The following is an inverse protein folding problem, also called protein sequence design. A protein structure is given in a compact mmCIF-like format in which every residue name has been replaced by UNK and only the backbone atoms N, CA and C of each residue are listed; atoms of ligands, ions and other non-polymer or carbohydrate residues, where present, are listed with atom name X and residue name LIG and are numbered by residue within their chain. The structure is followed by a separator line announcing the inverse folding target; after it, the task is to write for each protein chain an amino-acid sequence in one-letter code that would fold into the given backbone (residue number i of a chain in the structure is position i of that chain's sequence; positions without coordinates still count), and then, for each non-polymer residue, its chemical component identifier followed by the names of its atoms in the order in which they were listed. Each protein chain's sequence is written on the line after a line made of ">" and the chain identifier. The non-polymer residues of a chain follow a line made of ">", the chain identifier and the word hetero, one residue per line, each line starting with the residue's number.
data_IF_925980833306
#
_entry.id   IF_925980833306
#
_cell.length_a   1.000
_cell.length_b   1.000
_cell.length_c   1.000
_cell.angle_alpha   90.00
_cell.angle_beta   90.00
_cell.angle_gamma   90.00
#
_symmetry.space_group_name_H-M   'P 1'
#
loop_
_entity.id
_entity.type
_entity.pdbx_description
1 polymer ?
#
# COMPACT_ATOMS: atom_id res chain seq x y z
N UNK A 1 36.28 8.73 33.36
CA UNK A 1 34.87 9.13 33.20
C UNK A 1 34.37 9.58 32.04
N UNK A 2 34.47 8.13 31.13
CA UNK A 2 34.08 8.21 29.80
C UNK A 2 32.75 8.65 29.89
N UNK A 3 31.38 9.98 30.30
CA UNK A 3 30.60 10.17 29.77
C UNK A 3 29.97 9.93 28.42
N UNK A 4 28.84 8.96 29.10
CA UNK A 4 28.43 8.29 27.53
C UNK A 4 27.62 9.26 26.04
N UNK A 5 28.44 9.41 25.56
CA UNK A 5 28.43 9.90 24.33
C UNK A 5 26.89 9.27 23.89
N UNK A 6 25.98 9.85 24.10
CA UNK A 6 24.21 9.78 24.11
C UNK A 6 24.53 9.70 21.87
N UNK A 7 24.04 8.35 21.79
CA UNK A 7 24.36 8.14 20.29
C UNK A 7 23.35 9.02 19.65
N UNK A 8 23.79 9.74 18.88
CA UNK A 8 22.69 10.87 17.75
C UNK A 8 21.54 9.71 17.31
N UNK A 9 20.27 10.29 17.80
CA UNK A 9 19.64 9.46 16.90
C UNK A 9 19.83 9.23 15.22
N UNK A 10 20.60 8.61 14.94
CA UNK A 10 20.85 7.99 13.20
C UNK A 10 19.71 8.26 12.27
N UNK A 11 19.82 9.51 11.26
CA UNK A 11 18.55 9.03 10.78
C UNK A 11 18.37 8.16 9.42
N UNK A 12 17.03 8.01 9.27
CA UNK A 12 16.22 7.14 8.53
C UNK A 12 17.71 6.48 7.19
N UNK A 13 18.02 7.53 7.00
CA UNK A 13 18.96 7.21 5.32
C UNK A 13 19.99 6.36 6.05
N UNK A 14 20.65 6.92 7.25
CA UNK A 14 22.41 6.45 7.67
C UNK A 14 21.74 5.44 8.12
N UNK A 15 20.72 4.76 8.78
CA UNK A 15 20.19 3.33 9.21
C UNK A 15 20.00 2.46 7.96
N UNK A 16 19.32 2.76 6.56
CA UNK A 16 19.28 2.12 5.94
C UNK A 16 21.02 2.12 4.82
N UNK A 17 22.11 2.77 5.09
CA UNK A 17 23.21 2.83 4.49
C UNK A 17 24.39 2.30 5.18
N UNK A 18 24.28 2.36 6.73
CA UNK A 18 25.29 2.15 7.05
C UNK A 18 25.27 0.51 7.52
N UNK A 19 26.85 -0.21 7.98
CA UNK A 19 27.12 -2.01 8.28
C UNK A 19 26.06 -2.51 9.23
N UNK A 20 25.75 -3.36 9.59
CA UNK A 20 24.37 -3.88 10.61
C UNK A 20 25.92 -4.69 11.08
N UNK A 21 25.99 -5.55 13.03
CA UNK A 21 26.72 -6.20 12.93
C UNK A 21 25.86 -7.46 12.55
N UNK A 22 26.94 -8.55 12.38
CA UNK A 22 27.14 -9.64 11.47
C UNK A 22 26.09 -10.32 12.48
N UNK A 23 26.12 -10.75 13.73
CA UNK A 23 24.48 -11.05 14.35
C UNK A 23 23.27 -10.54 13.73
N UNK A 24 23.41 -9.72 13.27
CA UNK A 24 21.81 -9.16 12.81
C UNK A 24 21.74 -9.80 11.26
N UNK A 25 22.21 -10.48 10.99
CA UNK A 25 22.17 -11.16 9.77
C UNK A 25 21.95 -12.54 9.84
N UNK A 26 20.64 -13.42 10.16
CA UNK A 26 20.33 -14.70 10.55
C UNK A 26 19.09 -15.08 9.81
N UNK A 27 18.90 -16.08 9.25
CA UNK A 27 17.61 -17.32 8.35
C UNK A 27 16.66 -16.56 8.75
N UNK A 28 16.12 -16.24 10.33
CA UNK A 28 14.77 -15.88 10.42
C UNK A 28 14.09 -14.84 10.03
N UNK A 29 15.47 -13.70 10.42
CA UNK A 29 14.93 -12.49 9.90
C UNK A 29 15.07 -12.06 8.33
N UNK A 30 15.98 -13.02 7.53
CA UNK A 30 15.46 -13.00 5.83
C UNK A 30 14.33 -13.59 5.71
N UNK A 31 13.94 -14.98 6.40
CA UNK A 31 12.48 -15.21 5.93
C UNK A 31 11.28 -14.15 6.29
N UNK A 32 11.91 -13.73 7.79
CA UNK A 32 10.59 -12.65 8.22
C UNK A 32 10.78 -11.17 6.86
N UNK A 33 11.77 -10.79 6.04
CA UNK A 33 11.93 -10.01 5.47
C UNK A 33 11.68 -10.51 3.83
N UNK A 34 11.32 -11.87 3.24
CA UNK A 34 10.92 -12.32 2.24
C UNK A 34 9.42 -12.44 2.56
N UNK A 35 8.91 -12.48 3.46
CA UNK A 35 7.52 -13.01 3.62
C UNK A 35 6.35 -11.73 4.08
N UNK A 36 7.19 -10.67 4.10
CA UNK A 36 6.84 -9.31 4.55
C UNK A 36 6.18 -8.66 2.95
N UNK A 37 4.29 -9.09 3.58
CA UNK A 37 3.34 -8.97 2.35
C UNK A 37 3.33 -7.22 1.81
N UNK A 38 3.88 -6.22 3.00
CA UNK A 38 3.08 -4.91 1.86
C UNK A 38 4.57 -4.52 0.86
N UNK A 39 5.67 -5.80 1.02
CA UNK A 39 6.78 -5.30 0.25
C UNK A 39 6.19 -5.95 -1.27
N UNK A 40 5.43 -7.07 -1.30
CA UNK A 40 4.89 -7.98 -2.41
C UNK A 40 3.55 -6.51 -2.96
N UNK A 41 2.94 -6.05 -2.31
CA UNK A 41 1.72 -5.40 -2.75
C UNK A 41 1.54 -3.71 -3.10
N UNK A 42 2.00 -3.05 -1.92
CA UNK A 42 2.27 -1.94 -2.03
C UNK A 42 3.60 -0.97 -2.32
N UNK A 43 4.69 -1.88 -2.57
CA UNK A 43 5.59 -0.95 -3.12
C UNK A 43 6.79 0.01 -2.88
N UNK A 44 7.18 -0.10 -1.78
CA UNK A 44 8.28 0.79 -1.46
C UNK A 44 9.39 -0.68 -1.21
N UNK A 45 10.17 -0.26 -2.08
CA UNK A 45 11.37 -1.65 -1.90
C UNK A 45 12.01 -1.34 -0.49
N UNK A 46 11.92 -1.88 0.19
CA UNK A 46 12.14 -1.31 2.00
C UNK A 46 13.58 -2.48 1.60
N UNK A 47 14.98 -1.84 1.90
CA UNK A 47 16.19 -2.96 2.00
C UNK A 47 16.22 -3.64 3.68
N UNK A 48 16.75 -4.85 3.81
CA UNK A 48 17.13 -5.29 4.52
C UNK A 48 17.13 -4.68 6.18
N UNK A 49 18.34 -3.83 6.09
CA UNK A 49 19.06 -3.19 6.95
C UNK A 49 17.60 -2.21 7.39
N UNK A 50 17.11 -1.71 6.39
CA UNK A 50 15.90 -0.68 7.16
C UNK A 50 14.79 -1.67 8.06
N UNK A 51 14.56 -2.72 7.06
CA UNK A 51 13.36 -3.82 8.12
C UNK A 51 13.80 -4.19 9.31
N UNK A 52 15.22 -5.15 9.40
CA UNK A 52 15.66 -4.89 10.72
C UNK A 52 15.62 -3.98 12.02
N UNK A 53 15.83 -2.57 11.25
CA UNK A 53 16.23 -1.49 12.13
C UNK A 53 14.56 -0.76 12.78
N UNK A 54 13.79 -0.89 12.09
CA UNK A 54 12.15 -0.84 12.21
C UNK A 54 11.87 -2.21 13.20
N UNK A 55 12.29 -3.26 13.08
CA UNK A 55 12.20 -4.16 14.01
C UNK A 55 12.81 -3.75 15.66
N UNK A 56 13.89 -3.32 15.63
CA UNK A 56 14.71 -3.65 16.58
C UNK A 56 14.17 -2.07 17.37
N UNK A 57 13.50 -1.22 16.45
CA UNK A 57 12.70 -0.12 17.44
C UNK A 57 11.47 -0.11 16.90
N UNK A 58 10.61 -0.49 17.21
CA UNK A 58 9.10 -0.49 16.58
C UNK A 58 8.80 1.61 17.16
N UNK A 59 8.38 1.69 16.09
CA UNK A 59 7.06 3.07 16.04
C UNK A 59 6.07 2.95 16.39
N UNK A 60 5.61 3.54 17.78
CA UNK A 60 4.58 3.59 18.42
C UNK A 60 3.20 5.03 17.96
N UNK A 61 2.76 5.02 17.26
CA UNK A 61 2.03 6.08 16.76
C UNK A 61 1.07 6.30 18.17
N UNK A 62 0.80 7.19 18.49
CA UNK A 62 -0.83 7.62 19.42
C UNK A 62 -1.93 7.01 18.58
N UNK A 63 -2.59 6.38 19.25
CA UNK A 63 -3.86 5.76 18.76
C UNK A 63 -4.77 6.50 18.12
N UNK A 64 -5.02 7.76 18.82
CA UNK A 64 -5.63 8.70 17.77
C UNK A 64 -5.53 8.73 16.63
N UNK A 65 -3.99 9.07 16.28
CA UNK A 65 -3.65 9.73 14.88
C UNK A 65 -4.40 7.59 14.00
N UNK A 66 -3.46 6.72 14.38
CA UNK A 66 -3.96 5.46 13.75
C UNK A 66 -5.37 5.32 13.46
N UNK A 67 -6.51 5.51 14.46
CA UNK A 67 -7.46 5.69 14.63
C UNK A 67 -8.44 6.39 13.44
N UNK A 68 -7.89 7.68 13.32
CA UNK A 68 -8.09 8.66 12.31
C UNK A 68 -7.83 8.35 10.98
N UNK A 69 -6.27 7.59 10.91
CA UNK A 69 -6.27 6.96 9.69
C UNK A 69 -6.71 5.89 9.16
N UNK A 70 -7.35 5.20 9.95
CA UNK A 70 -8.13 3.99 9.82
C UNK A 70 -9.53 4.55 9.34
N UNK A 71 -10.60 5.77 9.84
CA UNK A 71 -11.03 6.11 9.47
C UNK A 71 -11.17 6.82 8.11
N UNK A 72 -9.98 7.24 7.78
CA UNK A 72 -9.74 7.94 6.10
C UNK A 72 -10.27 6.40 5.48
N UNK A 73 -9.55 5.70 5.81
CA UNK A 73 -9.00 4.36 4.80
C UNK A 73 -10.46 3.85 4.72
N UNK A 74 -11.51 3.69 5.87
CA UNK A 74 -13.22 2.92 5.39
C UNK A 74 -13.69 3.99 4.84
N UNK A 75 -13.45 5.47 5.16
CA UNK A 75 -14.30 6.13 4.05
C UNK A 75 -13.65 5.95 2.55
N UNK A 76 -12.50 5.83 1.98
CA UNK A 76 -12.07 5.71 0.84
C UNK A 76 -12.88 4.47 0.58
N UNK A 77 -13.08 2.99 1.07
CA UNK A 77 -13.23 1.92 0.68
C UNK A 77 -14.67 1.98 0.81
N UNK A 78 -15.58 2.83 1.32
CA UNK A 78 -16.89 3.07 1.66
C UNK A 78 -17.19 3.94 -0.07
N UNK A 79 -16.45 4.78 -0.24
CA UNK A 79 -16.50 5.85 -1.68
C UNK A 79 -15.73 5.01 -2.86
N UNK A 80 -15.27 3.37 -2.40
CA UNK A 80 -14.90 2.70 -3.63
C UNK A 80 -16.49 1.96 -3.70
N UNK A 81 -17.24 1.24 -2.85
CA UNK A 81 -17.91 0.54 -2.96
C UNK A 81 -19.50 1.31 -3.49
N UNK A 82 -19.45 2.49 -3.43
CA UNK A 82 -20.55 3.79 -3.68
C UNK A 82 -20.19 3.64 -5.44
N UNK A 83 -19.07 3.97 -5.94
CA UNK A 83 -18.86 4.35 -6.85
C UNK A 83 -19.15 3.27 -7.96
N UNK A 84 -18.98 1.65 -6.96
CA UNK A 84 -18.96 0.44 -8.10
C UNK A 84 -20.90 0.68 -7.85
N UNK A 85 -21.52 0.93 -7.14
CA UNK A 85 -23.13 0.55 -7.49
C UNK A 85 -23.04 1.83 -8.21
N UNK A 86 -22.81 2.78 -7.93
CA UNK A 86 -23.75 3.65 -9.13
C UNK A 86 -22.88 3.46 -10.76
N UNK A 87 -22.02 3.41 -10.79
CA UNK A 87 -20.93 3.03 -12.40
C UNK A 87 -21.45 1.71 -12.74
N UNK A 88 -22.70 1.55 -13.83
CA UNK A 88 -22.70 0.65 -14.73
C UNK A 88 -21.67 -0.17 -15.54
N UNK A 89 -20.76 0.72 -16.13
CA UNK A 89 -19.75 0.63 -17.00
C UNK A 89 -18.99 -0.90 -16.32
N UNK A 90 -18.65 -0.95 -14.91
CA UNK A 90 -17.92 -2.15 -14.99
C UNK A 90 -18.76 -3.29 -14.57
N UNK A 91 -20.21 -3.44 -14.33
CA UNK A 91 -20.82 -4.46 -14.16
C UNK A 91 -21.06 -4.58 -15.99
N UNK A 92 -20.39 -4.23 -17.11
CA UNK A 92 -21.00 -4.30 -18.49
C UNK A 92 -19.34 -4.76 -19.11
N UNK A 93 -18.42 -4.35 -18.30
CA UNK A 93 -17.24 -5.06 -18.55
C UNK A 93 -17.18 -6.50 -18.19
N UNK A 94 -16.82 -6.75 -16.94
CA UNK A 94 -16.83 -7.91 -16.12
C UNK A 94 -17.49 -8.78 -16.87
N UNK A 95 -18.92 -8.72 -17.25
CA UNK A 95 -19.92 -9.77 -17.35
C UNK A 95 -20.16 -10.16 -18.92
N UNK A 96 -18.93 -10.88 -19.33
CA UNK A 96 -18.92 -11.79 -20.80
C UNK A 96 -20.28 -11.64 -21.51
N UNK A 97 -21.14 -12.23 -20.92
CA UNK A 97 -22.31 -12.57 -21.31
C UNK A 97 -23.23 -11.37 -22.53
N UNK A 98 -22.89 -10.18 -22.17
CA UNK A 98 -23.18 -8.91 -22.99
C UNK A 98 -22.46 -8.60 -23.64
N UNK A 99 -21.33 -9.20 -24.17
CA UNK A 99 -20.55 -8.99 -25.14
C UNK A 99 -21.24 -8.48 -26.19
N UNK A 100 -22.08 -9.30 -26.75
CA UNK A 100 -23.17 -8.51 -27.40
C UNK A 100 -23.66 -7.23 -27.72
N UNK A 101 -23.88 -6.68 -26.33
CA UNK A 101 -24.67 -5.23 -26.38
C UNK A 101 -23.75 -4.44 -26.94
N UNK A 102 -22.18 -4.27 -26.86
CA UNK A 102 -21.21 -3.81 -26.92
C UNK A 102 -21.16 -3.59 -28.64
N UNK A 103 -21.72 -4.07 -29.67
CA UNK A 103 -22.11 -4.00 -30.79
C UNK A 103 -23.01 -2.66 -30.79
N UNK A 104 -23.90 -2.19 -29.96
CA UNK A 104 -24.72 -0.83 -29.92
C UNK A 104 -24.02 -0.13 -28.96
N UNK A 105 -23.19 -0.37 -28.74
CA UNK A 105 -22.34 1.31 -27.53
C UNK A 105 -22.08 2.20 -28.20
N UNK A 106 -22.29 3.40 -28.63
CA UNK A 106 -21.26 4.62 -29.28
C UNK A 106 -19.95 5.11 -28.89
N UNK A 107 -19.22 5.54 -29.43
CA UNK A 107 -17.91 5.59 -29.20
C UNK A 107 -17.90 6.57 -28.44
N UNK A 108 -18.62 7.22 -27.68
CA UNK A 108 -18.76 8.58 -26.67
C UNK A 108 -19.02 7.76 -25.36
N UNK A 109 -19.60 6.68 -25.67
CA UNK A 109 -20.10 5.92 -24.35
C UNK A 109 -19.33 4.61 -23.94
N UNK A 110 -18.55 4.65 -25.44
CA UNK A 110 -17.56 3.65 -25.03
C UNK A 110 -15.93 3.84 -24.36
N UNK A 111 -15.77 5.68 -24.41
CA UNK A 111 -14.96 6.66 -24.25
C UNK A 111 -15.23 6.83 -22.28
N UNK A 112 -16.72 6.96 -21.79
CA UNK A 112 -17.02 6.98 -20.48
C UNK A 112 -16.93 5.84 -19.48
N UNK A 113 -16.80 4.94 -20.22
CA UNK A 113 -16.99 3.24 -19.52
C UNK A 113 -15.26 2.98 -19.89
N UNK A 114 -15.26 2.99 -20.57
CA UNK A 114 -12.54 3.60 -20.24
C UNK A 114 -12.55 4.03 -18.90
N UNK A 115 -13.03 5.47 -18.81
CA UNK A 115 -12.64 6.64 -18.19
C UNK A 115 -13.49 6.25 -16.62
N UNK A 116 -14.38 5.59 -16.84
CA UNK A 116 -14.93 5.29 -15.37
C UNK A 116 -14.33 3.98 -14.58
N UNK A 117 -14.02 2.93 -15.31
CA UNK A 117 -13.44 1.95 -15.52
C UNK A 117 -12.06 2.41 -15.02
N UNK A 118 -11.06 3.09 -15.59
CA UNK A 118 -10.24 3.80 -15.11
C UNK A 118 -10.04 4.31 -13.85
N UNK A 119 -11.06 5.27 -13.45
CA UNK A 119 -11.12 5.68 -11.75
C UNK A 119 -11.50 4.78 -10.89
N UNK A 120 -12.03 3.66 -11.51
CA UNK A 120 -12.30 2.42 -10.34
C UNK A 120 -11.00 1.74 -10.02
N UNK A 121 -10.21 1.18 -11.12
CA UNK A 121 -9.21 0.83 -11.05
C UNK A 121 -8.16 1.24 -10.19
N UNK A 122 -8.00 2.93 -10.21
CA UNK A 122 -6.90 3.83 -9.65
C UNK A 122 -7.11 3.81 -8.41
N UNK A 123 -8.84 3.73 -7.77
CA UNK A 123 -9.42 3.49 -6.79
C UNK A 123 -8.90 2.54 -5.81
N UNK A 124 -9.25 1.14 -6.13
CA UNK A 124 -8.33 0.22 -5.54
C UNK A 124 -7.42 -0.06 -5.14
N UNK A 125 -6.39 0.43 -6.31
CA UNK A 125 -5.06 0.73 -6.08
C UNK A 125 -4.83 1.86 -4.89
N UNK A 126 -5.64 2.79 -4.51
CA UNK A 126 -5.29 3.94 -3.27
C UNK A 126 -5.64 3.02 -2.02
N UNK A 127 -7.01 2.51 -2.64
CA UNK A 127 -7.42 1.55 -1.00
C UNK A 127 -5.69 0.72 -0.33
N UNK A 128 -4.92 -0.25 -1.91
CA UNK A 128 -4.27 -0.71 -1.11
C UNK A 128 -2.91 -0.11 -0.83
N UNK A 129 -2.59 0.54 -1.38
CA UNK A 129 -1.57 2.07 -1.18
C UNK A 129 -1.71 3.04 0.29
N UNK A 130 -2.94 3.13 0.75
CA UNK A 130 -3.41 3.51 2.06
C UNK A 130 -3.27 2.66 2.98
N UNK A 131 -3.47 1.26 2.80
CA UNK A 131 -3.77 0.02 3.79
C UNK A 131 -2.20 -0.23 4.33
N UNK A 132 -1.63 -0.19 3.30
CA UNK A 132 0.12 -0.02 3.34
C UNK A 132 1.09 0.66 4.06
#
# INVERSE_FOLDING_TARGET
>A
ADGGAAAVPLTLRERERGHRPLSDYHLLGYLAYVVYSPLYLAGPILTYNAFISQMASPAHPPRRHLAMYLARWVACVLLMDAFLCVNWSNALISNQRMFHQWAHVGVGQLAVGAFTTLGFIWLKFLVIWRFF
#
